data_IF_951499921312
#
_entry.id   IF_951499921312
#
_cell.length_a   1.000
_cell.length_b   1.000
_cell.length_c   1.000
_cell.angle_alpha   90.00
_cell.angle_beta   90.00
_cell.angle_gamma   90.00
#
_symmetry.space_group_name_H-M   'P 1'
#
loop_
_entity.id
_entity.type
_entity.pdbx_description
1 polymer ?
#
# COMPACT_ATOMS: atom_id res chain seq x y z
N UNK A 1 -16.74 -16.37 -42.00
CA UNK A 1 -17.27 -16.85 -40.55
C UNK A 1 -16.29 -17.19 -40.05
N UNK A 2 -14.45 -17.16 -40.05
CA UNK A 2 -13.20 -17.75 -39.29
C UNK A 2 -13.29 -16.40 -38.36
N UNK A 3 -13.47 -15.35 -38.68
CA UNK A 3 -13.35 -13.61 -37.74
C UNK A 3 -13.84 -14.20 -36.29
N UNK A 4 -14.68 -14.09 -36.74
CA UNK A 4 -15.09 -14.62 -35.16
C UNK A 4 -14.77 -15.73 -34.26
N UNK A 5 -14.82 -16.57 -34.91
CA UNK A 5 -13.84 -17.53 -33.82
C UNK A 5 -12.42 -17.12 -33.51
N UNK A 6 -11.59 -16.54 -34.17
CA UNK A 6 -10.62 -15.90 -33.91
C UNK A 6 -10.80 -14.74 -32.74
N UNK A 7 -11.36 -14.21 -32.82
CA UNK A 7 -11.90 -13.37 -31.69
C UNK A 7 -12.39 -13.59 -30.21
N UNK A 8 -13.31 -14.65 -30.32
CA UNK A 8 -13.47 -15.35 -29.33
C UNK A 8 -12.55 -16.39 -28.51
N UNK A 9 -11.09 -17.03 -29.48
CA UNK A 9 -10.28 -17.31 -28.57
C UNK A 9 -9.21 -16.49 -28.26
N UNK A 10 -9.24 -15.17 -28.68
CA UNK A 10 -8.25 -14.03 -28.42
C UNK A 10 -9.11 -14.26 -26.46
N UNK A 11 -10.32 -13.70 -26.63
CA UNK A 11 -10.91 -12.99 -25.48
C UNK A 11 -10.86 -14.44 -23.85
N UNK A 12 -10.98 -15.25 -24.90
CA UNK A 12 -11.27 -17.00 -24.07
C UNK A 12 -9.73 -16.96 -23.12
N UNK A 13 -8.05 -16.63 -24.10
CA UNK A 13 -7.26 -16.92 -23.37
C UNK A 13 -6.05 -16.01 -23.21
N UNK A 14 -7.11 -14.89 -22.81
CA UNK A 14 -6.60 -14.11 -22.18
C UNK A 14 -7.03 -13.75 -20.37
N UNK A 15 -6.83 -14.17 -19.77
CA UNK A 15 -6.40 -14.40 -17.99
C UNK A 15 -6.75 -12.99 -17.69
N UNK A 16 -8.18 -12.75 -17.21
CA UNK A 16 -8.82 -11.51 -16.53
C UNK A 16 -8.57 -11.97 -15.18
N UNK A 17 -7.76 -11.10 -14.73
CA UNK A 17 -6.97 -10.99 -13.56
C UNK A 17 -8.33 -10.22 -12.83
N UNK A 18 -9.23 -10.29 -11.98
CA UNK A 18 -9.87 -10.00 -11.32
C UNK A 18 -9.38 -9.11 -9.96
N UNK A 19 -8.79 -8.03 -10.24
CA UNK A 19 -8.13 -6.97 -8.81
C UNK A 19 -9.43 -6.71 -7.93
N UNK A 20 -9.50 -7.69 -6.67
CA UNK A 20 -10.34 -7.62 -5.79
C UNK A 20 -10.85 -6.25 -5.12
N UNK A 21 -9.53 -5.49 -4.78
CA UNK A 21 -9.36 -4.46 -4.20
C UNK A 21 -8.60 -2.95 -4.89
N UNK A 22 -9.65 -1.79 -5.59
CA UNK A 22 -8.24 -0.89 -6.27
C UNK A 22 -8.54 0.11 -5.85
N UNK A 23 -9.81 0.31 -4.30
CA UNK A 23 -9.86 1.57 -3.98
C UNK A 23 -10.19 1.19 -2.20
N UNK A 24 -9.71 2.33 -1.46
CA UNK A 24 -10.43 2.46 -0.48
C UNK A 24 -11.77 2.42 -0.17
N UNK A 25 -12.11 2.53 -0.53
CA UNK A 25 -13.76 2.19 -0.42
C UNK A 25 -14.26 1.22 -0.74
N UNK A 26 -13.30 0.23 -2.11
CA UNK A 26 -13.45 -1.30 -1.74
C UNK A 26 -12.68 -2.05 -0.51
N UNK A 27 -12.00 -1.14 0.04
CA UNK A 27 -11.15 -1.64 0.81
C UNK A 27 -12.54 -1.71 2.33
N UNK A 28 -12.99 -0.57 2.43
CA UNK A 28 -13.81 -0.66 3.74
C UNK A 28 -15.21 -0.92 3.32
N UNK A 29 -15.56 -1.75 2.11
CA UNK A 29 -17.04 -2.10 1.68
C UNK A 29 -17.08 -3.59 2.14
N UNK A 30 -15.60 -3.93 2.19
CA UNK A 30 -15.58 -5.77 2.24
C UNK A 30 -15.42 -6.04 3.67
N UNK A 31 -15.99 -7.15 3.90
CA UNK A 31 -15.48 -7.92 5.63
C UNK A 31 -14.49 -8.89 5.33
N UNK A 32 -14.13 -9.68 4.72
CA UNK A 32 -13.35 -10.35 4.31
C UNK A 32 -11.81 -10.31 4.65
N UNK A 33 -11.16 -9.24 4.58
CA UNK A 33 -9.69 -9.06 4.50
C UNK A 33 -9.60 -7.57 5.90
N UNK A 34 -8.85 -8.28 6.94
CA UNK A 34 -8.50 -7.27 8.20
C UNK A 34 -7.39 -6.91 7.27
N UNK A 35 -7.49 -5.34 7.71
CA UNK A 35 -6.46 -4.27 7.19
C UNK A 35 -6.07 -3.60 8.63
N UNK A 36 -4.96 -3.26 8.36
CA UNK A 36 -3.95 -2.77 9.43
C UNK A 36 -3.07 -0.98 9.11
N UNK A 37 -2.64 -0.66 9.85
CA UNK A 37 -2.17 0.73 9.78
C UNK A 37 -0.98 0.41 10.81
N UNK A 38 0.60 1.09 9.93
CA UNK A 38 1.74 1.75 11.00
C UNK A 38 1.35 2.82 12.20
N UNK A 39 1.80 2.01 13.08
CA UNK A 39 1.45 2.88 14.32
C UNK A 39 2.49 4.40 14.01
N UNK A 40 1.92 5.13 14.57
CA UNK A 40 2.59 6.45 14.50
C UNK A 40 3.57 6.72 12.80
N UNK A 41 3.15 6.36 11.92
CA UNK A 41 2.99 6.52 10.67
C UNK A 41 2.08 8.52 9.96
N UNK A 42 2.93 8.63 9.01
CA UNK A 42 1.66 10.32 8.39
C UNK A 42 0.26 9.38 7.96
N UNK A 43 0.59 8.42 7.49
CA UNK A 43 -1.01 8.08 7.33
C UNK A 43 -2.25 7.61 8.58
N UNK A 44 -1.12 7.10 9.85
CA UNK A 44 -1.81 6.77 10.61
C UNK A 44 -2.63 8.21 11.07
N UNK A 45 -2.10 9.12 11.40
CA UNK A 45 -2.46 10.93 11.46
C UNK A 45 -3.78 11.14 10.59
N UNK A 46 -3.26 10.82 9.33
CA UNK A 46 -3.48 11.43 7.79
C UNK A 46 -5.38 10.92 8.05
N UNK A 47 -5.66 9.40 8.69
CA UNK A 47 -7.08 9.31 8.59
C UNK A 47 -7.71 9.31 9.78
N UNK A 48 -6.55 9.25 10.89
CA UNK A 48 -6.86 9.80 12.25
C UNK A 48 -7.90 11.26 12.34
N UNK A 49 -7.15 12.14 11.71
CA UNK A 49 -7.50 13.71 11.10
C UNK A 49 -8.58 13.82 10.04
N UNK A 50 -8.63 12.99 9.44
CA UNK A 50 -9.49 13.00 8.20
C UNK A 50 -10.90 13.29 8.54
N UNK A 51 -11.59 14.36 7.90
CA UNK A 51 -12.74 14.87 7.39
C UNK A 51 -13.52 13.78 6.36
N UNK A 52 -13.12 13.06 5.52
CA UNK A 52 -13.28 12.35 4.84
C UNK A 52 -14.35 10.80 5.57
N UNK A 53 -15.69 10.63 4.93
CA UNK A 53 -16.34 9.54 5.54
C UNK A 53 -15.53 7.99 5.25
N UNK A 54 -14.59 7.96 4.28
CA UNK A 54 -14.29 6.62 4.33
C UNK A 54 -12.40 6.80 4.66
N UNK A 55 -11.94 7.55 5.05
CA UNK A 55 -10.74 7.89 5.45
C UNK A 55 -11.07 7.46 6.62
N UNK A 56 -12.22 8.23 7.68
CA UNK A 56 -12.54 7.98 9.00
C UNK A 56 -12.77 6.53 8.79
N UNK A 57 -13.78 5.70 8.47
CA UNK A 57 -14.02 4.25 8.82
C UNK A 57 -12.30 3.44 8.36
N UNK A 58 -12.08 3.83 7.45
CA UNK A 58 -10.32 3.13 7.50
C UNK A 58 -9.36 3.31 8.68
N UNK A 59 -9.83 3.98 10.05
CA UNK A 59 -9.06 3.99 10.88
C UNK A 59 -10.16 3.13 11.85
N UNK A 60 -11.48 3.55 11.84
CA UNK A 60 -12.44 2.82 13.13
C UNK A 60 -12.29 1.47 13.08
N UNK A 61 -12.44 0.98 11.44
CA UNK A 61 -12.91 -0.16 11.51
C UNK A 61 -11.27 -1.08 11.00
N UNK A 62 -10.27 -0.72 11.23
CA UNK A 62 -9.01 -1.15 11.32
C UNK A 62 -8.71 -2.25 12.21
N UNK A 63 -8.18 -3.45 11.93
CA UNK A 63 -8.38 -4.68 12.75
C UNK A 63 -6.99 -4.47 13.61
N UNK A 64 -6.46 -3.64 13.58
CA UNK A 64 -5.11 -2.98 14.53
C UNK A 64 -3.76 -2.45 13.88
N UNK A 65 -2.59 -2.27 14.60
CA UNK A 65 -1.80 -1.53 14.26
C UNK A 65 -0.79 -2.53 13.93
N UNK A 66 0.50 -2.05 13.14
CA UNK A 66 1.91 -2.94 13.21
C UNK A 66 2.69 -1.87 13.49
N UNK A 67 4.02 -2.30 13.65
CA UNK A 67 4.92 -1.18 14.11
C UNK A 67 5.30 -0.37 12.88
N UNK A 68 6.20 -0.86 11.77
CA UNK A 68 6.57 -0.72 10.27
C UNK A 68 6.27 -1.46 9.53
N UNK A 69 5.90 -0.93 8.53
CA UNK A 69 5.84 -1.56 6.88
C UNK A 69 6.87 -2.39 6.21
N UNK A 70 7.65 -2.32 6.69
CA UNK A 70 8.75 -3.35 5.83
C UNK A 70 9.02 -4.43 6.96
N UNK A 71 8.89 -4.45 8.26
CA UNK A 71 9.06 -5.72 9.02
C UNK A 71 7.49 -5.97 8.80
N UNK A 72 6.65 -5.47 8.41
CA UNK A 72 5.05 -6.61 8.21
C UNK A 72 5.00 -7.12 6.94
N UNK A 73 6.32 -7.06 6.15
CA UNK A 73 6.15 -7.19 4.95
C UNK A 73 6.04 -8.83 4.68
N UNK A 74 6.35 -9.59 5.47
CA UNK A 74 6.12 -10.98 5.51
C UNK A 74 4.61 -11.63 5.95
N UNK A 75 4.39 -10.93 7.11
CA UNK A 75 2.88 -11.07 7.12
C UNK A 75 1.92 -10.61 6.28
N UNK A 76 2.20 -9.65 5.67
CA UNK A 76 1.20 -9.12 4.55
C UNK A 76 1.67 -10.23 3.05
N UNK A 77 2.67 -10.89 2.72
CA UNK A 77 3.23 -11.39 1.58
C UNK A 77 2.16 -13.11 2.21
N UNK A 78 2.28 -13.57 3.49
CA UNK A 78 1.41 -14.42 3.68
C UNK A 78 -0.24 -14.34 3.71
N UNK A 79 -0.49 -13.11 3.43
CA UNK A 79 -1.74 -12.90 3.53
C UNK A 79 -2.92 -13.18 4.65
N UNK A 80 -2.35 -12.56 5.67
CA UNK A 80 -2.55 -12.48 7.21
C UNK A 80 -3.51 -11.11 7.18
N UNK A 81 -2.74 -9.84 6.64
CA UNK A 81 -3.96 -8.88 6.89
C UNK A 81 -3.57 -8.29 5.06
N UNK A 82 -4.04 -6.72 5.16
CA UNK A 82 -3.69 -6.30 3.91
C UNK A 82 -3.12 -4.72 4.66
N UNK A 83 -1.91 -4.45 4.37
CA UNK A 83 -1.54 -2.99 5.40
C UNK A 83 -1.23 -1.88 4.57
N UNK A 84 -1.50 -0.75 4.61
CA UNK A 84 -1.78 0.87 4.13
C UNK A 84 -0.66 1.37 4.45
N UNK A 85 0.60 1.27 3.55
CA UNK A 85 1.60 1.88 3.49
C UNK A 85 2.04 2.78 2.52
N UNK A 86 3.27 3.35 2.46
CA UNK A 86 4.01 4.09 1.08
C UNK A 86 4.30 3.20 0.34
N UNK A 87 4.07 4.02 -0.89
CA UNK A 87 4.39 3.54 -2.18
C UNK A 87 5.16 2.63 -2.39
N UNK A 88 6.22 3.35 -1.59
CA UNK A 88 8.48 3.38 -2.07
C UNK A 88 8.51 2.17 -1.05
N UNK A 89 7.92 2.16 -0.38
CA UNK A 89 8.10 0.66 0.79
C UNK A 89 7.50 -0.89 0.45
N UNK A 90 6.35 -0.39 0.11
CA UNK A 90 5.72 -1.71 -0.71
C UNK A 90 6.24 -1.95 -2.30
N UNK A 91 6.89 -1.01 -3.17
CA UNK A 91 7.71 -1.32 -4.26
C UNK A 91 8.93 -2.24 -3.43
N UNK A 92 9.69 -1.53 -2.89
CA UNK A 92 10.73 -2.14 -2.16
C UNK A 92 10.09 -3.84 -1.54
N UNK A 93 9.20 -4.13 -0.73
CA UNK A 93 8.90 -5.56 -0.32
C UNK A 93 8.70 -6.01 -1.67
N UNK A 94 7.74 -5.36 -3.25
CA UNK A 94 7.72 -6.53 -4.13
C UNK A 94 8.96 -6.94 -4.63
N UNK A 95 10.00 -5.92 -4.32
CA UNK A 95 11.10 -6.50 -5.28
C UNK A 95 11.90 -7.40 -4.18
N UNK A 96 12.16 -6.60 -3.21
CA UNK A 96 12.49 -7.89 -2.14
C UNK A 96 11.77 -9.35 -2.21
N UNK A 97 10.23 -9.30 -1.97
CA UNK A 97 9.97 -10.69 -2.65
C UNK A 97 9.85 -11.70 -3.59
N UNK A 98 10.41 -10.99 -4.75
CA UNK A 98 10.57 -11.19 -5.84
C UNK A 98 12.20 -11.67 -5.77
N UNK A 99 13.10 -10.57 -5.36
CA UNK A 99 14.41 -11.60 -5.51
C UNK A 99 14.91 -12.66 -4.46
N UNK A 100 13.91 -13.00 -3.55
CA UNK A 100 14.26 -13.72 -2.47
C UNK A 100 13.40 -15.20 -3.13
N UNK A 101 12.31 -15.08 -3.45
CA UNK A 101 11.61 -16.20 -3.94
C UNK A 101 11.19 -16.42 -5.07
N UNK A 102 11.53 -15.65 -6.02
CA UNK A 102 12.11 -16.34 -7.50
C UNK A 102 9.98 -15.91 -8.03
N UNK A 103 8.78 -15.34 -7.14
CA UNK A 103 7.99 -15.11 -7.11
C UNK A 103 7.15 -13.91 -7.18
N UNK A 104 6.21 -13.83 -7.68
CA UNK A 104 5.50 -11.84 -7.14
C UNK A 104 4.29 -12.36 -5.79
N UNK A 105 4.79 -12.50 -4.43
CA UNK A 105 3.19 -12.69 -3.35
C UNK A 105 2.59 -11.50 -3.55
N UNK A 106 3.08 -10.34 -3.60
CA UNK A 106 2.25 -8.98 -3.10
C UNK A 106 2.09 -8.30 -4.26
N UNK A 107 0.58 -7.46 -3.89
CA UNK A 107 -0.08 -6.96 -4.72
C UNK A 107 -0.34 -5.30 -4.17
N UNK A 108 -0.38 -4.48 -5.03
CA UNK A 108 -0.66 -2.78 -5.18
C UNK A 108 -1.52 -2.69 -5.75
N UNK A 109 -2.53 -1.73 -5.09
CA UNK A 109 -3.52 -1.22 -5.38
C UNK A 109 -2.79 -0.15 -6.60
N UNK A 110 -3.97 0.10 -7.49
CA UNK A 110 -3.40 1.11 -8.53
C UNK A 110 -3.67 2.42 -8.39
N UNK A 111 -5.27 2.61 -7.15
CA UNK A 111 -5.55 4.23 -6.75
C UNK A 111 -4.08 4.59 -5.32
N UNK A 112 -3.55 5.60 -5.94
CA UNK A 112 -3.07 5.88 -4.93
C UNK A 112 -3.91 6.34 -4.03
N UNK A 113 -4.19 6.27 -2.35
CA UNK A 113 -4.49 6.62 -2.00
C UNK A 113 -4.44 8.12 -0.87
N UNK A 114 -3.06 8.59 -0.79
CA UNK A 114 -1.96 9.78 -1.08
C UNK A 114 -1.08 9.87 -2.06
N UNK A 115 -0.99 11.50 -2.23
CA UNK A 115 -0.30 11.17 -3.63
C UNK A 115 0.88 12.58 -3.15
N UNK A 116 0.98 12.78 -1.77
CA UNK A 116 2.28 14.13 -1.51
C UNK A 116 3.43 13.15 -0.69
N UNK A 117 4.42 12.89 -1.89
CA UNK A 117 5.78 12.50 -1.33
C UNK A 117 6.41 13.78 -0.94
N UNK A 118 6.50 13.99 -0.05
CA UNK A 118 7.55 15.21 0.20
C UNK A 118 8.72 14.26 1.72
N UNK A 119 9.90 14.05 0.96
CA UNK A 119 10.86 12.99 1.94
C UNK A 119 11.39 14.34 2.54
N UNK A 120 11.84 14.25 3.73
CA UNK A 120 12.50 15.68 4.69
C UNK A 120 13.41 15.11 5.49
N UNK A 121 14.61 15.82 5.80
CA UNK A 121 16.07 15.69 6.64
C UNK A 121 15.44 16.08 7.41
N UNK A 122 15.42 15.42 9.05
CA UNK A 122 15.29 15.48 10.22
C UNK A 122 16.68 16.02 10.73
N UNK A 123 16.75 17.12 11.79
CA UNK A 123 18.28 16.88 12.65
C UNK A 123 17.62 16.68 13.67
N UNK A 124 18.18 16.70 15.04
CA UNK A 124 18.04 16.84 15.89
C UNK A 124 18.32 18.76 16.22
N UNK A 125 17.89 19.02 17.31
CA UNK A 125 17.35 20.22 17.98
C UNK A 125 19.07 20.61 18.26
N UNK A 126 19.51 22.12 17.76
CA UNK A 126 21.25 22.45 17.97
C UNK A 126 22.12 21.47 17.60
N UNK A 127 21.88 20.73 16.55
CA UNK A 127 22.99 19.76 16.43
C UNK A 127 23.86 20.40 15.26
N UNK A 128 25.23 20.54 15.53
CA UNK A 128 26.75 20.90 15.33
C UNK A 128 25.87 20.80 13.29
N UNK A 129 25.57 19.80 12.87
CA UNK A 129 25.06 19.67 11.16
C UNK A 129 24.50 20.61 10.54
N UNK A 130 23.63 21.20 11.33
CA UNK A 130 22.33 21.65 11.32
C UNK A 130 23.11 23.47 10.20
N UNK A 131 24.35 24.06 11.11
CA UNK A 131 24.86 25.26 9.98
C UNK A 131 25.22 24.85 8.10
N UNK A 132 26.01 23.94 8.25
CA UNK A 132 26.38 23.09 6.89
C UNK A 132 25.35 22.33 5.69
N UNK A 133 24.37 22.00 7.02
CA UNK A 133 23.05 21.39 5.54
C UNK A 133 22.77 22.51 5.56
N UNK A 134 22.13 24.03 5.70
CA UNK A 134 21.48 24.72 5.57
C UNK A 134 22.35 26.10 4.38
N UNK A 135 23.63 25.12 4.14
CA UNK A 135 24.57 25.93 3.00
C UNK A 135 24.80 25.08 1.75
N UNK A 136 24.18 24.15 1.66
CA UNK A 136 23.79 23.29 0.05
C UNK A 136 22.48 23.87 -0.33
#
# INVERSE_FOLDING_TARGET
>A
MSSYSGILTAMLTVPRVTIPIDSLADLVAQDDLPWRLEAGSMMYSFFEESDDPIGRRVFLEKAGTFQDCWAARQDVASGEFAAICDRTTMMKAMSWDFSTTGNCHLYMSQQKVYSSGILSIGFKTKSKYLPPANKM
#
